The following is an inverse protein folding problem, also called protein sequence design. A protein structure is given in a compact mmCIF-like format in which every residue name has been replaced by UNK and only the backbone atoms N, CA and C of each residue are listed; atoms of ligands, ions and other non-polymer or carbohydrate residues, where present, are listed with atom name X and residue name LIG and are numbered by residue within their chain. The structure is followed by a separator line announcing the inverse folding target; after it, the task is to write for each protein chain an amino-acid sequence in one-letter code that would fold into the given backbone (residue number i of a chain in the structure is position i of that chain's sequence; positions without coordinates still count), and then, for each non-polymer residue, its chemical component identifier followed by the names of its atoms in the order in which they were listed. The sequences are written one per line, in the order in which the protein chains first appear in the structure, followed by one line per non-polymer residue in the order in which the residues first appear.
data_IF_038491707900
#
_entry.id   IF_038491707900
#
_cell.length_a   1.000
_cell.length_b   1.000
_cell.length_c   1.000
_cell.angle_alpha   90.00
_cell.angle_beta   90.00
_cell.angle_gamma   90.00
#
_symmetry.space_group_name_H-M   'P 1'
#
loop_
_entity.id
_entity.type
_entity.pdbx_description
1 polymer ?
#
# COMPACT_ATOMS: atom_id res chain seq x y z
N UNK A 1 -3.93 14.65 25.65
CA UNK A 1 -5.08 13.69 25.58
C UNK A 1 -5.33 14.34 24.41
N UNK A 2 -5.25 13.73 23.45
CA UNK A 2 -5.57 14.18 22.00
C UNK A 2 -5.88 12.95 20.95
N UNK A 3 -7.72 12.49 21.26
CA UNK A 3 -8.03 11.59 20.30
C UNK A 3 -7.46 11.69 18.79
N UNK A 4 -6.71 10.66 18.45
CA UNK A 4 -6.90 10.78 16.97
C UNK A 4 -8.18 10.13 16.07
N UNK A 5 -9.21 10.78 15.67
CA UNK A 5 -10.40 10.40 15.06
C UNK A 5 -9.87 9.66 13.50
N UNK A 6 -10.14 8.14 13.77
CA UNK A 6 -10.46 7.34 12.78
C UNK A 6 -11.43 8.15 12.00
N UNK A 7 -10.79 8.25 10.44
CA UNK A 7 -11.95 8.72 9.52
C UNK A 7 -12.00 7.41 8.70
N UNK A 8 -13.26 6.82 9.41
CA UNK A 8 -14.21 5.86 8.17
C UNK A 8 -14.63 6.25 7.29
N UNK A 9 -14.21 5.93 6.16
CA UNK A 9 -15.28 6.86 5.00
C UNK A 9 -15.81 5.50 4.22
N UNK A 10 -16.81 5.74 5.07
CA UNK A 10 -17.86 5.37 4.33
C UNK A 10 -18.58 5.42 2.85
N UNK A 11 -18.23 4.03 2.18
CA UNK A 11 -18.68 4.32 0.48
C UNK A 11 -20.08 3.90 0.41
N UNK A 12 -20.97 5.41 0.57
CA UNK A 12 -22.56 4.74 -0.19
C UNK A 12 -22.54 4.13 -1.48
N UNK A 13 -22.86 3.26 -1.78
CA UNK A 13 -23.20 2.87 -2.84
C UNK A 13 -24.55 3.07 -3.26
N UNK A 14 -24.59 4.19 -3.86
CA UNK A 14 -26.22 4.38 -4.65
C UNK A 14 -26.37 3.68 -5.68
N UNK A 15 -27.27 2.80 -5.72
CA UNK A 15 -27.33 2.07 -7.20
C UNK A 15 -28.93 2.84 -7.89
N UNK A 16 -28.23 3.81 -8.65
CA UNK A 16 -29.58 3.85 -9.96
C UNK A 16 -30.15 3.05 -10.77
N UNK A 17 -31.32 2.51 -10.44
CA UNK A 17 -32.51 2.06 -11.10
C UNK A 17 -32.79 3.02 -11.78
N UNK A 18 -32.53 2.75 -13.17
CA UNK A 18 -33.31 3.47 -14.45
C UNK A 18 -34.45 2.45 -15.17
N UNK A 19 -35.98 2.15 -14.70
CA UNK A 19 -36.56 1.47 -15.71
C UNK A 19 -36.97 2.82 -16.92
N UNK A 20 -37.35 2.26 -17.83
CA UNK A 20 -37.76 3.66 -18.88
C UNK A 20 -37.96 2.47 -20.47
N UNK A 21 -39.04 2.20 -20.64
CA UNK A 21 -39.56 1.56 -21.88
C UNK A 21 -39.79 2.76 -22.96
N UNK A 22 -40.08 2.19 -24.15
CA UNK A 22 -40.68 2.39 -25.32
C UNK A 22 -40.12 3.26 -26.57
N UNK A 23 -40.34 1.35 -27.59
CA UNK A 23 -40.30 1.54 -28.94
C UNK A 23 -40.03 3.22 -29.75
N UNK A 24 -39.64 3.11 -30.84
CA UNK A 24 -39.39 3.45 -32.20
C UNK A 24 -38.86 2.84 -32.99
N UNK A 25 -39.58 2.26 -33.96
CA UNK A 25 -38.76 1.63 -35.24
C UNK A 25 -38.60 2.91 -36.12
N UNK A 26 -37.50 2.76 -37.04
CA UNK A 26 -37.19 3.31 -38.03
C UNK A 26 -36.50 3.04 -38.89
N UNK A 27 -36.59 1.70 -40.06
CA UNK A 27 -35.81 1.27 -41.07
C UNK A 27 -35.51 2.56 -41.97
N UNK A 28 -34.45 2.54 -42.12
CA UNK A 28 -33.86 2.79 -44.02
C UNK A 28 -32.54 2.35 -44.02
N UNK A 29 -32.57 1.19 -45.04
CA UNK A 29 -32.30 1.20 -45.94
C UNK A 29 -30.75 1.52 -46.51
N UNK A 30 -29.75 0.36 -46.87
CA UNK A 30 -28.81 0.48 -47.30
C UNK A 30 -28.76 0.94 -48.61
N UNK A 31 -27.70 1.88 -49.08
CA UNK A 31 -27.01 0.51 -50.54
C UNK A 31 -25.46 1.06 -50.06
N UNK A 32 -24.57 -0.31 -50.38
CA UNK A 32 -23.41 -0.31 -50.56
C UNK A 32 -23.26 -0.17 -52.58
N UNK A 33 -21.98 0.85 -52.60
CA UNK A 33 -20.94 0.36 -54.16
C UNK A 33 -19.76 0.19 -53.59
N UNK A 34 -19.05 -1.57 -54.19
CA UNK A 34 -18.24 -1.45 -55.56
C UNK A 34 -16.88 -1.02 -54.62
N UNK A 35 -16.11 -2.31 -54.75
CA UNK A 35 -14.44 -2.78 -55.04
C UNK A 35 -13.95 -1.41 -55.49
N UNK A 36 -12.92 -1.30 -55.36
CA UNK A 36 -11.77 -1.09 -56.43
C UNK A 36 -10.80 -1.14 -55.73
N UNK A 37 -9.97 -2.89 -56.02
CA UNK A 37 -8.60 -3.17 -55.78
C UNK A 37 -7.75 -1.90 -56.61
N UNK A 38 -6.51 -1.47 -55.73
CA UNK A 38 -5.21 -1.59 -56.64
C UNK A 38 -4.27 -2.21 -55.79
N UNK A 39 -3.13 -2.52 -56.21
CA UNK A 39 -2.09 -2.97 -55.21
C UNK A 39 -1.25 -2.25 -55.09
N UNK A 40 -0.42 -1.94 -54.18
CA UNK A 40 0.83 -1.12 -53.88
C UNK A 40 1.40 -2.00 -53.30
N UNK A 41 2.34 -2.09 -53.94
CA UNK A 41 3.98 -3.09 -53.19
C UNK A 41 4.44 -3.32 -51.63
N UNK A 42 4.80 -4.07 -51.24
CA UNK A 42 5.65 -4.52 -50.58
C UNK A 42 7.21 -3.83 -50.44
N UNK A 43 7.05 -3.37 -49.24
CA UNK A 43 8.90 -3.22 -49.06
C UNK A 43 9.09 -3.49 -47.66
N UNK A 44 10.30 -4.25 -47.41
CA UNK A 44 10.76 -5.27 -46.36
C UNK A 44 11.41 -4.07 -45.49
N UNK A 45 11.42 -4.44 -43.56
CA UNK A 45 12.21 -3.99 -43.04
C UNK A 45 12.11 -3.08 -42.02
N UNK A 46 11.50 -2.87 -41.59
CA UNK A 46 12.07 -3.02 -39.55
C UNK A 46 10.97 -3.05 -38.91
N UNK A 47 11.67 -4.84 -38.35
CA UNK A 47 10.74 -5.07 -37.33
C UNK A 47 11.79 -4.71 -35.85
N UNK A 48 11.39 -3.29 -35.61
CA UNK A 48 11.70 -2.87 -34.34
C UNK A 48 10.37 -3.40 -33.02
N UNK A 49 10.62 -4.51 -32.69
CA UNK A 49 10.05 -4.75 -31.77
C UNK A 49 10.10 -4.54 -30.22
N UNK A 50 9.20 -3.16 -30.11
CA UNK A 50 8.65 -2.51 -28.85
C UNK A 50 8.56 -3.39 -28.02
N UNK A 51 9.75 -3.97 -27.32
CA UNK A 51 9.71 -4.46 -25.92
C UNK A 51 8.36 -3.85 -24.91
N UNK A 52 7.73 -4.27 -24.26
CA UNK A 52 6.86 -3.39 -23.36
C UNK A 52 7.54 -2.87 -22.05
N UNK A 53 7.61 -1.64 -21.98
CA UNK A 53 8.64 -0.79 -20.91
C UNK A 53 7.67 -1.50 -19.85
N UNK A 54 7.60 -2.48 -19.22
CA UNK A 54 7.70 -2.73 -17.48
C UNK A 54 8.37 -1.79 -16.74
N UNK A 55 9.38 -1.61 -17.24
CA UNK A 55 10.67 -0.95 -15.86
C UNK A 55 10.98 0.42 -16.19
N UNK A 56 9.53 1.21 -16.53
CA UNK A 56 9.74 2.81 -16.03
C UNK A 56 8.57 3.27 -14.92
N UNK A 57 7.84 2.50 -14.51
CA UNK A 57 6.99 2.55 -13.38
C UNK A 57 7.48 2.36 -12.32
N UNK A 58 8.20 1.63 -11.83
CA UNK A 58 9.57 1.38 -10.12
C UNK A 58 10.22 2.47 -9.96
N UNK A 59 10.29 3.13 -11.00
CA UNK A 59 11.65 4.67 -11.04
C UNK A 59 11.03 5.83 -10.07
N UNK A 60 9.63 5.50 -10.44
CA UNK A 60 8.94 6.69 -9.73
C UNK A 60 8.17 6.94 -8.40
N UNK A 61 8.08 5.73 -8.23
CA UNK A 61 7.92 5.26 -6.60
C UNK A 61 8.24 5.89 -5.55
N UNK A 62 9.54 5.69 -6.02
CA UNK A 62 10.96 5.84 -5.06
C UNK A 62 11.20 7.74 -5.17
N UNK A 63 10.53 8.23 -6.49
CA UNK A 63 11.09 9.66 -6.43
C UNK A 63 10.63 10.16 -5.07
N UNK A 64 10.94 11.15 -4.59
CA UNK A 64 10.25 11.98 -3.36
C UNK A 64 10.94 11.79 -2.27
N UNK A 65 11.16 10.28 -1.94
CA UNK A 65 11.77 9.89 -0.86
C UNK A 65 12.46 10.80 0.01
N UNK A 66 12.86 11.25 1.12
CA UNK A 66 14.00 11.98 1.83
C UNK A 66 15.29 10.77 1.51
N UNK A 67 16.53 10.92 1.68
CA UNK A 67 17.50 10.10 1.47
C UNK A 67 17.81 9.24 3.26
N UNK A 68 17.43 9.46 4.36
CA UNK A 68 17.48 9.06 5.25
C UNK A 68 16.34 7.47 4.60
N UNK A 69 14.93 7.51 4.49
CA UNK A 69 14.24 7.11 4.04
C UNK A 69 14.78 6.20 3.08
N UNK A 70 15.07 6.19 1.98
CA UNK A 70 15.36 5.19 1.00
C UNK A 70 16.65 4.13 1.57
N UNK A 71 17.27 4.51 2.17
CA UNK A 71 18.69 4.14 3.11
C UNK A 71 18.40 3.43 3.48
N UNK A 72 17.12 3.74 4.74
CA UNK A 72 16.43 2.87 5.56
C UNK A 72 16.28 1.57 4.94
N UNK A 73 15.36 1.53 3.88
CA UNK A 73 14.73 0.60 3.04
C UNK A 73 15.67 -0.27 2.40
N UNK A 74 16.40 0.51 1.93
CA UNK A 74 17.38 -0.22 1.05
C UNK A 74 18.21 -1.20 1.91
N UNK A 75 18.92 -0.66 3.23
CA UNK A 75 19.52 -1.41 4.36
C UNK A 75 18.60 -2.96 5.20
N UNK A 76 17.40 -2.09 5.34
CA UNK A 76 16.40 -3.28 5.65
C UNK A 76 15.60 -4.31 5.08
N UNK A 77 15.54 -3.94 3.70
CA UNK A 77 14.80 -4.28 2.76
C UNK A 77 15.50 -4.41 1.18
N UNK A 78 16.23 -5.17 1.29
CA UNK A 78 17.50 -5.41 0.26
C UNK A 78 16.84 -6.08 -1.16
N UNK A 79 15.69 -6.93 -0.59
CA UNK A 79 15.27 -7.63 -2.03
C UNK A 79 13.58 -6.77 -2.20
N UNK A 80 13.30 -5.98 -1.68
CA UNK A 80 12.34 -5.47 -1.69
C UNK A 80 12.21 -4.11 -2.12
N UNK A 81 10.87 -3.80 -3.25
CA UNK A 81 10.86 -2.58 -3.76
C UNK A 81 9.83 -1.69 -3.32
N UNK A 82 9.56 -0.58 -3.13
CA UNK A 82 9.15 0.86 -2.87
C UNK A 82 8.00 0.87 -4.40
N UNK A 83 6.52 0.07 -4.11
CA UNK A 83 5.61 0.06 -4.76
C UNK A 83 4.71 1.49 -4.69
N UNK A 84 4.59 1.87 -3.52
CA UNK A 84 3.45 3.37 -3.28
C UNK A 84 4.66 3.64 -1.98
N UNK A 85 4.31 5.58 -2.54
CA UNK A 85 4.23 6.13 -1.49
C UNK A 85 3.40 7.72 -1.18
N UNK A 86 2.89 7.51 -0.08
CA UNK A 86 1.61 8.57 0.16
C UNK A 86 2.11 9.45 0.98
N UNK A 87 2.60 10.76 0.85
CA UNK A 87 3.01 12.02 1.62
C UNK A 87 2.14 12.49 2.64
N UNK A 88 1.81 12.36 3.98
CA UNK A 88 0.83 13.17 4.81
C UNK A 88 1.70 14.53 5.40
N UNK A 89 0.78 15.50 5.65
CA UNK A 89 1.34 16.58 6.12
C UNK A 89 0.69 17.11 7.10
N UNK A 90 0.86 16.34 8.28
CA UNK A 90 0.07 16.65 9.73
C UNK A 90 0.78 18.07 10.05
N UNK A 91 0.61 18.16 11.70
CA UNK A 91 1.07 19.47 12.28
C UNK A 91 2.30 19.32 12.50
N UNK A 92 3.26 18.32 12.78
CA UNK A 92 4.16 18.16 13.29
C UNK A 92 5.23 18.21 11.81
N UNK A 93 4.98 17.77 10.58
CA UNK A 93 5.87 17.96 9.40
C UNK A 93 5.38 17.34 8.52
N UNK A 94 6.23 17.27 7.54
CA UNK A 94 5.95 16.11 6.53
C UNK A 94 6.06 14.52 6.71
N UNK A 95 5.00 13.38 6.74
CA UNK A 95 5.39 12.32 7.02
C UNK A 95 5.16 11.57 5.74
N UNK A 96 5.56 10.14 6.02
CA UNK A 96 5.56 9.18 4.74
C UNK A 96 5.09 7.63 4.88
N UNK A 97 3.94 7.48 4.09
CA UNK A 97 3.47 6.09 3.91
C UNK A 97 4.24 5.41 2.95
N UNK A 98 4.92 4.42 3.23
CA UNK A 98 5.72 3.54 2.60
C UNK A 98 5.41 2.51 1.95
N UNK A 99 4.96 1.83 0.77
CA UNK A 99 4.43 0.39 0.47
C UNK A 99 5.55 0.13 -0.14
N UNK A 100 5.83 -1.17 0.43
CA UNK A 100 6.57 -2.49 -0.19
C UNK A 100 5.88 -3.49 -1.40
N UNK A 101 7.11 -4.09 -2.13
CA UNK A 101 6.16 -4.93 -2.92
C UNK A 101 6.00 -6.49 -2.32
N UNK A 102 6.52 -6.59 -0.83
CA UNK A 102 6.18 -7.94 -0.19
C UNK A 102 4.81 -7.25 0.70
N UNK A 103 4.23 -6.64 0.39
CA UNK A 103 2.91 -6.22 0.90
C UNK A 103 3.73 -5.47 2.88
N UNK A 104 4.48 -5.25 2.71
CA UNK A 104 5.01 -3.97 3.88
C UNK A 104 4.63 -2.38 4.02
N UNK A 105 3.73 -2.50 4.55
CA UNK A 105 3.52 -0.64 4.85
C UNK A 105 4.51 -0.01 5.95
N UNK A 106 4.90 0.53 5.97
CA UNK A 106 6.41 1.44 7.04
C UNK A 106 5.91 3.06 6.76
N UNK A 107 5.59 3.42 8.17
CA UNK A 107 5.19 5.07 8.26
C UNK A 107 6.26 5.54 8.63
N UNK A 108 6.73 6.98 7.85
CA UNK A 108 7.95 7.71 8.68
C UNK A 108 7.26 8.80 9.10
N UNK A 109 7.59 9.29 10.63
CA UNK A 109 7.59 10.42 10.92
C UNK A 109 8.50 11.59 10.26
N UNK A 110 7.86 12.89 10.61
CA UNK A 110 8.64 14.21 10.17
C UNK A 110 10.06 14.25 10.40
N UNK A 111 10.94 12.90 11.13
CA UNK A 111 11.72 13.29 11.70
C UNK A 111 13.35 12.14 11.25
N UNK A 112 12.15 11.71 9.56
CA UNK A 112 12.68 10.93 8.83
C UNK A 112 12.38 9.07 9.77
N UNK A 113 12.17 9.03 11.10
CA UNK A 113 11.97 7.80 12.01
C UNK A 113 10.98 7.14 11.87
N UNK A 114 11.15 5.31 11.46
CA UNK A 114 9.57 4.82 11.50
C UNK A 114 8.93 5.05 12.71
N UNK A 115 7.82 4.92 12.61
CA UNK A 115 6.65 5.23 13.75
C UNK A 115 5.70 3.77 13.53
N UNK A 116 5.36 3.38 12.68
CA UNK A 116 4.44 1.92 11.99
C UNK A 116 5.06 1.42 11.02
N UNK A 117 4.69 -0.06 11.51
CA UNK A 117 5.17 -0.88 10.41
C UNK A 117 3.91 -1.95 10.69
N UNK A 118 2.98 -2.59 9.18
CA UNK A 118 2.30 -3.40 9.34
C UNK A 118 2.88 -4.23 8.02
N UNK A 119 2.51 -5.72 8.25
CA UNK A 119 2.81 -6.43 7.57
C UNK A 119 2.12 -8.01 7.37
N UNK A 120 1.53 -8.36 6.58
CA UNK A 120 0.64 -9.56 7.07
C UNK A 120 1.40 -10.99 6.98
N UNK A 121 2.60 -10.85 6.78
CA UNK A 121 3.53 -11.86 6.84
C UNK A 121 4.17 -12.05 8.29
N UNK A 122 3.73 -11.21 9.00
CA UNK A 122 4.50 -10.94 10.33
C UNK A 122 5.25 -9.34 10.22
N UNK A 123 5.44 -8.68 11.14
CA UNK A 123 6.41 -7.93 11.46
C UNK A 123 8.07 -8.42 11.30
N UNK A 124 9.06 -7.54 10.51
CA UNK A 124 10.23 -8.11 10.64
C UNK A 124 10.89 -8.22 12.24
N UNK A 125 11.45 -8.88 12.74
CA UNK A 125 11.64 -8.88 14.00
C UNK A 125 12.68 -7.79 14.16
N UNK A 126 13.24 -7.28 13.32
CA UNK A 126 14.49 -6.24 13.75
C UNK A 126 13.70 -5.00 14.19
N UNK A 127 12.15 -4.84 14.13
CA UNK A 127 11.53 -3.80 14.46
C UNK A 127 10.83 -4.04 15.78
N UNK A 128 11.14 -5.21 16.48
CA UNK A 128 10.17 -6.03 17.64
C UNK A 128 11.08 -5.45 18.88
N UNK A 129 10.74 -5.14 20.03
CA UNK A 129 11.82 -5.02 21.09
C UNK A 129 11.50 -6.47 21.73
N UNK A 130 12.70 -6.78 22.32
CA UNK A 130 13.23 -8.30 22.89
C UNK A 130 11.64 -8.43 23.90
N UNK A 131 11.35 -7.16 25.10
CA UNK A 131 10.61 -7.70 25.50
C UNK A 131 9.48 -8.25 25.48
N UNK A 132 9.10 -7.54 23.94
CA UNK A 132 7.70 -7.67 23.33
C UNK A 132 7.47 -9.12 22.32
N UNK A 133 8.88 -9.52 21.61
CA UNK A 133 8.85 -10.22 21.25
C UNK A 133 8.61 -12.09 22.30
N UNK A 134 9.27 -11.98 23.46
CA UNK A 134 9.87 -12.97 24.81
C UNK A 134 7.64 -13.10 25.13
N UNK A 135 7.63 -11.71 25.62
CA UNK A 135 5.80 -11.52 25.86
C UNK A 135 4.91 -12.74 24.75
N UNK A 136 5.26 -12.30 23.46
CA UNK A 136 4.05 -12.89 22.62
C UNK A 136 4.24 -14.26 22.61
N UNK A 137 5.55 -14.48 21.91
CA UNK A 137 6.38 -16.19 22.25
C UNK A 137 5.44 -16.89 23.45
N UNK A 138 5.58 -16.43 24.66
CA UNK A 138 4.95 -16.84 25.84
C UNK A 138 3.31 -17.59 25.97
N UNK A 139 3.21 -15.93 25.50
CA UNK A 139 1.48 -15.76 25.54
C UNK A 139 0.89 -16.08 24.70
N UNK A 140 1.01 -16.45 23.41
CA UNK A 140 0.25 -16.05 22.09
C UNK A 140 1.21 -16.78 21.20
N UNK A 141 1.48 -18.08 21.26
CA UNK A 141 1.90 -19.57 20.60
C UNK A 141 1.08 -19.20 19.18
N UNK A 142 2.00 -19.55 18.11
CA UNK A 142 1.95 -19.56 17.01
C UNK A 142 0.70 -18.51 16.37
N UNK A 143 1.03 -16.99 17.16
CA UNK A 143 0.24 -16.36 16.43
C UNK A 143 1.61 -14.96 16.31
N UNK A 144 1.32 -14.22 14.80
CA UNK A 144 2.44 -13.29 14.61
C UNK A 144 1.55 -11.80 14.92
N UNK A 145 2.80 -11.17 14.93
CA UNK A 145 2.73 -9.56 15.58
C UNK A 145 2.65 -9.40 13.25
N UNK A 146 1.26 -8.78 12.98
CA UNK A 146 1.08 -8.10 12.28
C UNK A 146 1.64 -6.49 11.90
N UNK A 147 0.76 -5.99 13.01
CA UNK A 147 1.54 -4.32 13.52
C UNK A 147 1.87 -3.73 14.40
N UNK A 148 3.01 -2.81 14.66
CA UNK A 148 4.12 -2.32 15.29
C UNK A 148 3.69 -0.85 15.65
N UNK A 149 3.03 -0.16 16.16
CA UNK A 149 3.19 1.00 16.73
C UNK A 149 4.21 1.53 18.07
N UNK A 150 4.68 2.75 17.34
CA UNK A 150 5.74 3.48 18.67
C UNK A 150 4.79 4.61 19.26
N UNK A 151 4.00 4.85 20.08
CA UNK A 151 3.19 5.19 21.02
C UNK A 151 4.21 6.17 21.76
N UNK A 152 4.19 7.43 22.64
CA UNK A 152 4.75 8.53 23.20
C UNK A 152 4.98 7.76 24.16
N UNK A 153 4.22 6.33 24.88
CA UNK A 153 4.67 6.22 26.18
C UNK A 153 5.26 4.66 25.86
N UNK A 154 5.51 4.22 24.52
CA UNK A 154 5.63 2.87 24.45
C UNK A 154 5.42 2.20 23.44
N UNK A 155 4.80 1.32 23.54
CA UNK A 155 4.42 0.48 21.62
C UNK A 155 3.10 -0.08 22.08
N UNK A 156 2.00 -0.04 20.89
CA UNK A 156 1.10 -0.72 20.22
C UNK A 156 1.37 -2.06 19.54
N UNK A 157 1.23 -3.03 20.10
CA UNK A 157 1.40 -4.07 18.61
C UNK A 157 -0.04 -4.95 18.29
N UNK A 158 -0.65 -5.35 16.89
CA UNK A 158 -1.50 -5.98 16.26
C UNK A 158 -1.17 -7.35 15.94
N UNK A 159 -2.09 -8.60 16.84
CA UNK A 159 -1.29 -9.72 16.50
C UNK A 159 -2.45 -10.01 15.38
N UNK A 160 -2.33 -11.25 14.73
CA UNK A 160 -2.30 -11.58 13.15
C UNK A 160 -4.20 -12.47 13.85
N UNK A 161 -4.10 -12.43 14.63
CA UNK A 161 -6.21 -12.95 15.45
C UNK A 161 -6.57 -11.44 15.85
N UNK A 162 -6.24 -10.74 15.49
CA UNK A 162 -7.06 -8.94 15.83
C UNK A 162 -7.13 -8.78 17.87
N UNK A 163 -6.02 -9.58 18.19
CA UNK A 163 -5.68 -8.79 19.27
C UNK A 163 -4.66 -7.90 19.75
N UNK A 164 -4.58 -6.54 20.44
CA UNK A 164 -4.00 -5.51 20.38
C UNK A 164 -3.88 -5.48 21.78
N UNK A 165 -2.17 -5.45 22.07
CA UNK A 165 -1.35 -5.16 22.88
C UNK A 165 -0.67 -3.66 23.16
N UNK A 166 -0.98 -3.61 24.27
CA UNK A 166 -0.09 -2.33 25.00
C UNK A 166 1.39 -2.81 25.84
N UNK A 167 2.27 -1.72 25.31
CA UNK A 167 3.63 -1.93 26.02
C UNK A 167 4.30 -0.73 26.51
N UNK A 168 4.98 -0.70 27.55
CA UNK A 168 5.80 0.19 28.13
C UNK A 168 7.08 0.33 26.89
N UNK A 169 8.00 1.62 27.16
CA UNK A 169 9.61 1.64 26.28
C UNK A 169 10.38 0.57 26.99
N UNK A 170 10.34 0.02 27.90
CA UNK A 170 11.24 -1.24 28.16
C UNK A 170 10.75 -2.22 27.63
N UNK A 171 9.62 -2.29 26.81
CA UNK A 171 8.88 -3.85 26.14
C UNK A 171 8.03 -4.31 27.10
N UNK A 172 7.74 -4.06 28.11
CA UNK A 172 6.87 -4.71 29.08
C UNK A 172 5.45 -4.64 29.14
N UNK A 173 4.82 -5.38 29.12
CA UNK A 173 3.15 -5.28 28.81
C UNK A 173 2.26 -4.44 30.02
N UNK A 174 1.59 -3.46 29.35
CA UNK A 174 1.02 -2.57 30.16
C UNK A 174 -0.82 -3.15 30.56
N UNK A 175 -1.15 -3.60 29.03
CA UNK A 175 -2.75 -3.99 28.71
C UNK A 175 -3.10 -4.90 27.54
N UNK A 176 -4.74 -4.77 27.52
CA UNK A 176 -5.25 -5.21 26.16
C UNK A 176 -6.45 -4.00 25.70
N UNK A 177 -6.70 -3.65 24.79
CA UNK A 177 -7.38 -2.88 24.09
C UNK A 177 -8.62 -3.64 23.63
N UNK A 178 -9.50 -3.43 24.28
CA UNK A 178 -11.09 -4.36 24.54
C UNK A 178 -11.75 -3.86 23.08
#
# INVERSE_FOLDING_TARGET
MYFKVLSIGVILFTLWSCSGNSNDAYQQQVPAPTAQQQPVQADPADSTMAQPQAQAAAATTAQGLPDAITTFIKQQFPNAQVVGVEPDQDHGGLEYDVYLNDGTQIDFDANNQWDQVESMKGVPAFFIPKGIANYVKSNYQNTLITKINKEYHGYEIELANGVELNFDSSGNFMGMDD
#
